data_IF_690628976063
#
_entry.id   IF_690628976063
#
_cell.length_a   1.000
_cell.length_b   1.000
_cell.length_c   1.000
_cell.angle_alpha   90.00
_cell.angle_beta   90.00
_cell.angle_gamma   90.00
#
_symmetry.space_group_name_H-M   'P 1'
#
loop_
_entity.id
_entity.type
_entity.pdbx_description
1 polymer ?
#
# COMPACT_ATOMS: atom_id res chain seq x y z
N UNK A 1 10.35 -13.92 -10.95
CA UNK A 1 11.67 -14.56 -10.90
C UNK A 1 11.79 -14.84 -9.01
N UNK A 2 12.08 -16.30 -8.56
CA UNK A 2 11.43 -16.12 -7.02
C UNK A 2 12.82 -15.46 -6.38
N UNK A 3 14.04 -16.16 -6.77
CA UNK A 3 14.72 -15.31 -6.34
C UNK A 3 15.05 -13.44 -5.84
N UNK A 4 14.20 -12.73 -7.23
CA UNK A 4 13.84 -11.78 -6.70
C UNK A 4 13.19 -11.22 -5.32
N UNK A 5 12.13 -11.95 -5.68
CA UNK A 5 11.34 -11.79 -4.12
C UNK A 5 11.63 -12.46 -3.05
N UNK A 6 12.67 -13.39 -3.22
CA UNK A 6 13.47 -13.81 -2.07
C UNK A 6 14.06 -12.68 -1.66
N UNK A 7 15.39 -12.03 -2.50
CA UNK A 7 15.52 -11.14 -2.21
C UNK A 7 15.20 -9.63 -1.10
N UNK A 8 14.09 -9.57 -1.81
CA UNK A 8 13.21 -8.35 -1.58
C UNK A 8 12.08 -8.58 -0.06
N UNK A 9 12.01 -9.84 -0.14
CA UNK A 9 11.45 -10.11 1.16
C UNK A 9 12.71 -9.80 2.57
N UNK A 10 13.61 -10.23 2.05
CA UNK A 10 14.30 -10.19 3.26
C UNK A 10 15.16 -8.97 3.78
N UNK A 11 15.60 -7.81 2.19
CA UNK A 11 15.51 -6.62 2.28
C UNK A 11 14.60 -5.92 3.03
N UNK A 12 13.45 -6.32 3.00
CA UNK A 12 12.22 -5.51 3.51
C UNK A 12 12.14 -5.68 4.91
N UNK A 13 12.34 -6.71 5.42
CA UNK A 13 12.40 -7.49 7.08
C UNK A 13 13.74 -6.59 7.41
N UNK A 14 14.84 -6.45 6.76
CA UNK A 14 15.84 -5.68 7.52
C UNK A 14 15.80 -4.00 7.77
N UNK A 15 14.73 -3.58 6.25
CA UNK A 15 15.00 -2.32 6.35
C UNK A 15 13.64 -1.84 7.51
N UNK A 16 13.02 -2.55 7.72
CA UNK A 16 11.62 -2.41 9.57
C UNK A 16 11.82 -3.09 9.91
N UNK A 17 13.19 -3.68 10.13
CA UNK A 17 13.73 -4.13 11.62
C UNK A 17 13.61 -2.70 12.35
N UNK A 18 13.33 -2.66 13.95
CA UNK A 18 13.08 -1.64 15.13
C UNK A 18 11.71 -0.67 14.67
N UNK A 19 11.12 -1.15 13.56
CA UNK A 19 9.40 -0.57 13.69
C UNK A 19 8.25 -0.78 13.73
N UNK A 20 7.51 -0.86 14.77
CA UNK A 20 6.38 -1.67 15.21
C UNK A 20 5.54 -1.77 14.11
N UNK A 21 5.54 -0.96 12.70
CA UNK A 21 4.63 -0.88 11.99
C UNK A 21 4.94 -0.08 10.95
N UNK A 22 4.76 -0.25 9.31
CA UNK A 22 4.56 0.96 8.79
C UNK A 22 3.61 1.35 8.50
N UNK A 23 3.23 3.19 8.40
CA UNK A 23 1.98 3.76 8.52
C UNK A 23 2.19 4.50 6.68
N UNK A 24 1.12 3.84 5.67
CA UNK A 24 1.34 4.42 4.50
C UNK A 24 0.05 4.68 4.01
N UNK A 25 -0.44 5.97 3.31
CA UNK A 25 -1.45 6.08 2.63
C UNK A 25 -2.44 4.81 2.07
N UNK A 26 -3.18 4.95 2.01
CA UNK A 26 -4.64 3.53 1.66
C UNK A 26 -4.18 3.70 0.17
N UNK A 27 -4.36 4.59 -0.63
CA UNK A 27 -4.49 4.30 -2.35
C UNK A 27 -3.45 6.68 -2.08
N UNK A 28 -3.49 6.38 -3.44
CA UNK A 28 -2.96 7.88 -4.00
C UNK A 28 -3.99 9.05 -4.13
N UNK A 29 -5.01 8.74 -4.57
CA UNK A 29 -5.38 9.40 -5.38
C UNK A 29 -7.06 9.21 -5.35
N UNK A 30 -8.54 10.54 -6.12
CA UNK A 30 -9.80 9.58 -5.80
C UNK A 30 -10.13 9.93 -7.33
N UNK A 31 -9.88 9.10 -7.97
CA UNK A 31 -9.86 9.36 -9.93
C UNK A 31 -11.52 9.37 -9.90
N UNK A 32 -12.17 9.75 -11.17
CA UNK A 32 -13.07 9.63 -11.58
C UNK A 32 -13.49 8.85 -12.24
N UNK A 33 -14.38 7.89 -12.47
CA UNK A 33 -14.67 6.75 -13.32
C UNK A 33 -14.39 7.35 -14.59
N UNK A 34 -14.68 8.22 -15.47
CA UNK A 34 -14.54 9.13 -16.31
C UNK A 34 -12.77 9.02 -16.61
N UNK A 35 -11.89 9.57 -15.72
CA UNK A 35 -11.02 9.66 -15.89
C UNK A 35 -10.12 8.29 -16.06
N UNK A 36 -10.60 7.28 -14.80
CA UNK A 36 -10.16 5.94 -14.90
C UNK A 36 -10.46 4.76 -16.58
N UNK A 37 -11.85 5.23 -16.78
CA UNK A 37 -12.34 4.90 -18.08
C UNK A 37 -10.97 5.67 -19.80
N UNK A 38 -10.48 6.19 -19.18
CA UNK A 38 -9.07 7.14 -20.62
C UNK A 38 -8.31 6.88 -19.90
N UNK A 39 -7.59 6.50 -18.67
CA UNK A 39 -6.26 6.00 -18.43
C UNK A 39 -6.16 4.43 -18.06
N UNK A 40 -6.47 3.31 -17.52
CA UNK A 40 -7.15 2.49 -16.99
C UNK A 40 -6.25 1.54 -16.04
N UNK A 41 -4.86 1.66 -17.48
CA UNK A 41 -3.20 1.22 -16.51
C UNK A 41 -2.84 1.95 -15.89
N UNK A 42 -2.98 3.06 -16.36
CA UNK A 42 -1.78 4.36 -15.23
C UNK A 42 -2.71 4.78 -14.18
N UNK A 43 -4.00 4.57 -14.18
CA UNK A 43 -4.70 4.75 -12.62
C UNK A 43 -4.24 4.11 -11.59
N UNK A 44 -4.67 2.48 -12.39
CA UNK A 44 -4.85 1.50 -11.34
C UNK A 44 -3.49 1.44 -11.08
N UNK A 45 -2.22 1.77 -11.64
CA UNK A 45 -0.63 1.86 -11.49
C UNK A 45 -0.26 2.11 -10.23
N UNK A 46 -0.63 3.51 -10.30
CA UNK A 46 -0.62 4.77 -9.02
C UNK A 46 -1.42 4.34 -8.03
N UNK A 47 -2.50 4.22 -8.18
CA UNK A 47 -3.90 3.40 -6.88
C UNK A 47 -2.63 2.17 -6.25
N UNK A 48 -2.19 1.58 -6.88
CA UNK A 48 -1.03 0.46 -6.14
C UNK A 48 -0.20 0.50 -5.36
N UNK A 49 -0.02 2.09 -5.83
CA UNK A 49 1.56 2.80 -5.45
C UNK A 49 2.22 1.95 -3.66
N UNK A 50 1.30 1.83 -2.70
CA UNK A 50 1.26 1.34 -1.43
C UNK A 50 1.13 0.00 -1.18
N UNK A 51 0.16 -0.56 -2.14
CA UNK A 51 -0.88 -2.01 -1.52
C UNK A 51 0.06 -2.95 -2.15
N UNK A 52 0.83 -2.64 -3.32
CA UNK A 52 0.87 -4.23 -4.20
C UNK A 52 1.90 -4.73 -3.73
N UNK A 53 3.08 -4.49 -3.03
CA UNK A 53 4.01 -5.21 -2.14
C UNK A 53 3.41 -6.20 -1.14
N UNK A 54 2.47 -5.75 0.02
CA UNK A 54 1.98 -6.65 1.06
C UNK A 54 1.86 -8.42 0.59
N UNK A 55 1.23 -8.77 -0.65
CA UNK A 55 0.85 -10.12 -0.40
C UNK A 55 2.11 -10.64 -0.97
N UNK A 56 2.94 -10.03 -1.93
CA UNK A 56 4.35 -10.73 -2.42
C UNK A 56 5.46 -10.55 -0.82
N UNK A 57 5.66 -9.42 -0.20
CA UNK A 57 6.12 -9.95 0.62
C UNK A 57 5.89 -10.27 1.79
N UNK A 58 4.71 -11.05 1.87
CA UNK A 58 4.58 -11.91 2.85
C UNK A 58 4.03 -10.96 4.48
N UNK A 59 3.28 -10.29 4.08
CA UNK A 59 3.27 -8.72 4.95
C UNK A 59 1.26 -8.97 5.69
N UNK A 60 0.98 -8.72 6.71
CA UNK A 60 -0.30 -8.26 6.71
C UNK A 60 -0.92 -6.78 6.75
N UNK A 61 -1.61 -6.22 6.37
CA UNK A 61 -1.95 -5.01 6.14
C UNK A 61 -3.39 -5.12 6.70
N UNK A 62 -3.75 -3.59 7.59
CA UNK A 62 -5.31 -3.49 7.90
C UNK A 62 -5.22 -1.71 7.82
N UNK A 63 -6.40 -1.47 6.82
CA UNK A 63 -6.81 0.05 6.17
C UNK A 63 -8.13 0.34 7.37
N UNK A 64 -7.82 1.46 7.73
CA UNK A 64 -8.84 2.46 8.73
C UNK A 64 -8.74 4.17 8.33
N UNK A 65 -9.81 4.44 8.67
CA UNK A 65 -10.29 5.99 8.23
C UNK A 65 -8.95 6.76 8.82
N UNK A 66 -8.83 7.56 7.84
CA UNK A 66 -7.65 8.84 8.15
C UNK A 66 -8.77 10.10 8.31
N UNK A 67 -8.01 11.29 8.49
CA UNK A 67 -8.32 12.72 8.34
C UNK A 67 -9.02 12.67 6.98
N UNK A 68 -9.79 13.62 6.98
CA UNK A 68 -10.46 14.13 5.18
C UNK A 68 -9.59 14.80 4.49
N UNK A 69 -9.54 14.85 3.04
CA UNK A 69 -8.25 15.83 2.82
C UNK A 69 -8.88 17.10 2.96
N UNK A 70 -8.14 18.08 2.16
CA UNK A 70 -8.13 19.74 2.00
C UNK A 70 -9.49 19.77 1.22
N UNK A 71 -9.66 18.91 0.25
CA UNK A 71 -11.10 19.40 -0.32
C UNK A 71 -12.15 18.37 -0.12
N UNK A 72 -12.28 18.45 1.27
CA UNK A 72 -13.29 16.98 2.29
C UNK A 72 -13.75 16.06 1.40
N UNK A 73 -12.54 15.33 1.09
CA UNK A 73 -12.90 13.60 0.53
C UNK A 73 -12.36 12.92 1.83
N UNK A 74 -13.03 12.07 1.63
CA UNK A 74 -12.84 10.70 2.75
C UNK A 74 -11.17 10.30 2.41
N UNK A 75 -9.98 10.15 3.21
CA UNK A 75 -8.97 9.23 2.89
C UNK A 75 -8.45 8.44 4.12
N UNK A 76 -7.86 7.12 3.57
CA UNK A 76 -7.81 6.40 4.90
C UNK A 76 -6.13 6.28 4.48
N UNK A 77 -5.68 5.37 5.73
CA UNK A 77 -4.43 4.85 5.78
C UNK A 77 -4.55 3.31 6.28
N UNK A 78 -3.70 3.12 6.39
CA UNK A 78 -2.75 1.48 6.15
C UNK A 78 -2.16 1.20 7.25
N UNK A 79 -1.86 0.11 8.29
CA UNK A 79 -1.18 -0.37 8.87
C UNK A 79 -0.59 -1.67 8.15
N UNK A 80 1.07 -1.85 8.20
CA UNK A 80 1.73 -3.18 7.52
C UNK A 80 2.49 -3.56 8.41
N UNK A 81 2.37 -4.49 8.50
CA UNK A 81 2.94 -5.40 9.67
C UNK A 81 3.77 -6.47 9.24
N UNK A 82 4.17 -7.38 9.26
CA UNK A 82 4.96 -8.71 9.56
C UNK A 82 3.66 -9.66 9.57
N UNK A 83 4.04 -10.98 8.51
CA UNK A 83 2.93 -12.13 8.63
C UNK A 83 2.58 -12.56 10.18
N UNK A 84 1.23 -12.65 10.38
CA UNK A 84 0.98 -13.06 11.72
C UNK A 84 1.06 -12.32 13.23
N UNK A 85 1.04 -10.77 12.81
CA UNK A 85 1.45 -9.63 13.75
C UNK A 85 -0.42 -9.16 13.29
N UNK A 86 -1.27 -9.23 13.24
CA UNK A 86 -2.72 -9.14 12.86
C UNK A 86 -3.46 -8.46 14.28
#
# INVERSE_FOLDING_TARGET
DLDALTRAKAAARELLAGFDALLLPTTTEHPTIAAVTEDPFGINRRMGTFTNFCNLLDMAAVAAPGHRTAEDHPFGVMFVVPAFDD
#
